data_IF_235142217229
#
_entry.id   IF_235142217229
#
_cell.length_a   1.000
_cell.length_b   1.000
_cell.length_c   1.000
_cell.angle_alpha   90.00
_cell.angle_beta   90.00
_cell.angle_gamma   90.00
#
_symmetry.space_group_name_H-M   'P 1'
#
loop_
_entity.id
_entity.type
_entity.pdbx_description
1 polymer ?
#
# COMPACT_ATOMS: atom_id res chain seq x y z
N UNK A 1 1.00 3.04 -15.31
CA UNK A 1 0.91 2.89 -13.76
C UNK A 1 -0.33 3.24 -13.56
N UNK A 2 -1.23 2.59 -12.73
CA UNK A 2 -2.59 3.62 -12.03
C UNK A 2 -2.26 4.02 -10.50
N UNK A 3 -2.43 4.87 -9.77
CA UNK A 3 -2.27 5.44 -8.54
C UNK A 3 -3.73 5.98 -8.20
N UNK A 4 -3.49 6.21 -6.43
CA UNK A 4 -4.78 7.41 -5.95
C UNK A 4 -4.02 8.32 -5.38
N UNK A 5 -4.01 9.39 -4.97
CA UNK A 5 -3.51 10.51 -4.73
C UNK A 5 -3.73 10.60 -3.29
N UNK A 6 -4.73 9.78 -3.00
CA UNK A 6 -5.08 9.70 -1.18
C UNK A 6 -4.33 8.21 -0.95
N UNK A 7 -4.24 7.31 -1.64
CA UNK A 7 -4.10 6.02 -0.79
C UNK A 7 -2.75 6.08 -1.09
N UNK A 8 -1.51 6.86 -1.73
CA UNK A 8 -0.61 6.57 -1.91
C UNK A 8 -0.35 4.67 -2.40
N UNK A 9 -0.91 4.37 -3.23
CA UNK A 9 -0.91 2.69 -3.85
C UNK A 9 -1.02 2.73 -4.84
N UNK A 10 -0.03 1.81 -5.60
CA UNK A 10 -0.15 2.17 -6.68
C UNK A 10 -0.02 0.61 -7.76
N UNK A 11 -0.36 0.77 -8.50
CA UNK A 11 -0.77 -0.41 -9.42
C UNK A 11 0.74 -0.70 -10.58
N UNK A 12 1.41 -1.65 -10.64
CA UNK A 12 2.25 -1.82 -11.74
C UNK A 12 1.63 -2.89 -13.02
N UNK A 13 2.31 -2.15 -13.63
CA UNK A 13 2.02 -3.31 -14.99
C UNK A 13 3.30 -3.90 -14.90
N UNK A 14 3.83 -5.36 -14.99
CA UNK A 14 4.99 -6.38 -15.20
C UNK A 14 4.55 -6.58 -16.61
N UNK A 15 5.37 -6.41 -17.37
CA UNK A 15 5.92 -7.00 -19.22
C UNK A 15 6.93 -7.91 -18.73
N UNK A 16 6.22 -9.14 -18.34
CA UNK A 16 7.69 -9.94 -18.60
C UNK A 16 7.67 -11.45 -19.82
N UNK A 17 8.32 -11.97 -19.93
CA UNK A 17 8.38 -12.69 -21.52
C UNK A 17 7.53 -14.06 -21.61
N UNK A 18 7.11 -14.03 -20.42
CA UNK A 18 6.34 -15.45 -19.99
C UNK A 18 4.77 -15.19 -20.18
N UNK A 19 3.96 -16.56 -19.36
CA UNK A 19 2.57 -16.10 -19.58
C UNK A 19 1.90 -15.54 -18.84
N UNK A 20 2.60 -14.69 -17.87
CA UNK A 20 2.58 -13.15 -17.41
C UNK A 20 2.32 -11.94 -18.01
N UNK A 21 2.92 -11.74 -19.04
CA UNK A 21 2.99 -10.63 -19.51
C UNK A 21 1.95 -9.81 -19.51
N UNK A 22 2.05 -7.95 -19.15
CA UNK A 22 0.87 -7.50 -19.15
C UNK A 22 -0.09 -7.21 -17.97
N UNK A 23 0.29 -8.29 -16.54
CA UNK A 23 -0.34 -8.79 -15.54
C UNK A 23 0.08 -7.37 -14.57
N UNK A 24 -0.53 -7.69 -13.59
CA UNK A 24 -0.67 -6.23 -12.52
C UNK A 24 -0.47 -6.82 -11.25
N UNK A 25 0.47 -5.84 -10.78
CA UNK A 25 0.94 -6.04 -9.11
C UNK A 25 0.55 -5.14 -8.17
N UNK A 26 -0.29 -5.06 -7.34
CA UNK A 26 -0.29 -3.83 -6.23
C UNK A 26 0.52 -3.60 -4.92
N UNK A 27 0.56 -2.66 -4.62
CA UNK A 27 2.07 -2.26 -3.71
C UNK A 27 1.27 -3.11 -2.55
N UNK A 28 0.40 -2.95 -1.63
CA UNK A 28 0.40 -3.63 -0.99
C UNK A 28 -0.40 -4.77 -0.57
N UNK A 29 -0.37 -5.61 -1.73
CA UNK A 29 -0.73 -7.18 -1.96
C UNK A 29 0.75 -8.07 -2.35
N UNK A 30 1.09 -9.03 -2.08
CA UNK A 30 2.05 -10.05 -2.47
C UNK A 30 2.07 -9.97 -3.77
N UNK A 31 3.75 -9.70 -4.04
CA UNK A 31 4.30 -9.70 -5.55
C UNK A 31 3.78 -10.89 -6.16
N UNK A 32 3.47 -12.13 -6.06
CA UNK A 32 3.44 -13.40 -6.44
C UNK A 32 2.25 -13.51 -7.64
N UNK A 33 1.03 -12.40 -6.71
CA UNK A 33 -0.55 -11.98 -7.06
C UNK A 33 -0.45 -11.40 -8.39
N UNK A 34 -1.13 -11.84 -9.47
CA UNK A 34 -0.59 -11.37 -11.13
C UNK A 34 -2.50 -10.71 -11.22
N UNK A 35 -2.47 -9.47 -11.38
CA UNK A 35 -4.14 -9.42 -11.59
C UNK A 35 -4.48 -9.27 -12.89
N UNK A 36 -5.91 -8.96 -13.28
CA UNK A 36 -6.09 -8.43 -14.50
C UNK A 36 -5.89 -6.68 -14.15
N UNK A 37 -6.42 -5.72 -15.36
CA UNK A 37 -6.26 -4.01 -15.32
C UNK A 37 -7.36 -3.90 -14.65
N UNK A 38 -8.67 -4.44 -14.19
CA UNK A 38 -9.87 -4.33 -13.84
C UNK A 38 -9.36 -4.66 -12.14
N UNK A 39 -8.81 -5.58 -12.12
CA UNK A 39 -8.81 -6.50 -10.03
C UNK A 39 -7.88 -4.84 -9.50
N UNK A 40 -6.77 -4.76 -10.71
CA UNK A 40 -5.97 -3.64 -10.27
C UNK A 40 -6.69 -2.49 -10.33
N UNK A 41 -7.51 -2.39 -10.85
CA UNK A 41 -8.34 -1.03 -10.33
C UNK A 41 -9.27 -0.92 -9.44
N UNK A 42 -9.83 -1.98 -8.97
CA UNK A 42 -10.47 -2.31 -7.73
C UNK A 42 -9.51 -2.25 -6.39
N UNK A 43 -8.66 -2.77 -6.68
CA UNK A 43 -7.82 -2.48 -5.28
C UNK A 43 -7.39 -1.36 -5.01
N UNK A 44 -6.45 -0.37 -6.17
CA UNK A 44 -6.26 1.01 -5.85
C UNK A 44 -7.67 1.71 -4.87
N UNK A 45 -8.97 1.35 -5.66
CA UNK A 45 -10.26 2.02 -5.34
C UNK A 45 -10.17 1.55 -3.88
N UNK A 46 -9.54 0.42 -3.48
CA UNK A 46 -10.39 -0.63 -2.55
C UNK A 46 -9.66 0.38 -1.03
N UNK A 47 -8.11 0.40 -1.51
CA UNK A 47 -7.17 1.18 -0.87
C UNK A 47 -7.63 2.62 -0.28
N UNK A 48 -7.75 3.22 -1.48
CA UNK A 48 -8.72 4.81 -1.45
C UNK A 48 -9.79 4.65 -0.35
N UNK A 49 -10.92 4.21 -0.76
CA UNK A 49 -11.98 4.00 -0.05
C UNK A 49 -11.97 3.33 1.80
N UNK A 50 -10.97 2.88 1.72
CA UNK A 50 -10.28 2.06 3.23
C UNK A 50 -9.75 3.27 4.19
N UNK A 51 -8.84 3.82 3.57
CA UNK A 51 -8.36 4.76 4.06
C UNK A 51 -8.73 6.17 4.16
N UNK A 52 -9.50 7.05 3.07
CA UNK A 52 -10.72 7.72 3.97
C UNK A 52 -11.33 7.26 4.72
N UNK A 53 -12.17 6.45 4.16
CA UNK A 53 -13.03 6.03 6.08
C UNK A 53 -12.00 5.96 6.83
N UNK A 54 -10.61 5.27 7.16
CA UNK A 54 -10.30 5.62 8.84
C UNK A 54 -10.05 7.05 9.16
N UNK A 55 -9.38 7.67 7.96
CA UNK A 55 -8.96 9.11 7.97
C UNK A 55 -10.39 10.55 8.39
N UNK A 56 -11.91 9.82 8.30
CA UNK A 56 -12.87 10.71 8.32
C UNK A 56 -13.91 9.77 9.04
N UNK A 57 -13.39 10.40 10.10
CA UNK A 57 -14.36 9.76 11.16
C UNK A 57 -16.29 9.80 11.31
N UNK A 58 -16.67 11.23 9.84
CA UNK A 58 -17.60 11.57 9.73
C UNK A 58 -17.87 11.05 8.29
N UNK A 59 -17.18 10.39 7.41
CA UNK A 59 -17.46 9.88 6.37
C UNK A 59 -18.06 8.81 6.54
N UNK A 60 -19.03 8.43 5.44
CA UNK A 60 -20.14 7.49 4.95
C UNK A 60 -19.02 6.33 4.56
N UNK A 61 -18.49 5.32 5.39
CA UNK A 61 -17.84 4.01 4.54
C UNK A 61 -18.66 3.55 4.20
N UNK A 62 -18.82 3.33 2.58
CA UNK A 62 -19.74 2.39 2.15
C UNK A 62 -18.83 0.97 2.34
N UNK A 63 -19.29 0.26 3.03
CA UNK A 63 -18.81 -1.14 3.60
C UNK A 63 -19.49 -1.95 2.27
N UNK A 64 -20.43 -2.24 1.44
CA UNK A 64 -20.99 -2.73 0.84
C UNK A 64 -20.19 -2.89 -0.27
N UNK A 65 -19.82 -1.43 -0.74
CA UNK A 65 -18.98 -1.02 -2.01
C UNK A 65 -17.62 -1.88 -1.68
N UNK A 66 -16.74 -1.23 -0.70
CA UNK A 66 -15.94 -2.23 0.09
C UNK A 66 -15.48 -3.85 -0.81
N UNK A 67 -16.71 -4.08 -0.22
CA UNK A 67 -16.58 -5.62 -0.27
C UNK A 67 -16.91 -6.06 -1.45
N UNK A 68 -17.58 -5.75 -2.70
CA UNK A 68 -17.21 -6.07 -4.23
C UNK A 68 -16.08 -5.83 -4.66
N UNK A 69 -15.60 -4.44 -3.81
CA UNK A 69 -13.74 -4.62 -4.75
C UNK A 69 -12.90 -5.28 -4.11
N UNK A 70 -13.16 -5.94 -2.61
CA UNK A 70 -12.71 -7.07 -1.88
C UNK A 70 -12.55 -8.48 -2.56
N UNK A 71 -14.25 -8.60 -2.82
CA UNK A 71 -14.15 -10.29 -3.19
C UNK A 71 -13.56 -10.16 -5.08
N UNK A 72 -13.49 -8.85 -5.78
CA UNK A 72 -12.62 -8.81 -7.32
C UNK A 72 -11.11 -9.43 -6.90
N UNK A 73 -10.71 -9.29 -5.72
CA UNK A 73 -9.21 -9.47 -5.37
C UNK A 73 -9.00 -11.04 -4.67
N UNK A 74 -10.10 -11.64 -4.91
CA UNK A 74 -10.47 -12.75 -3.54
C UNK A 74 -9.94 -12.37 -2.11
N UNK A 75 -10.16 -11.14 -1.42
CA UNK A 75 -9.49 -10.96 -0.17
C UNK A 75 -11.65 -10.52 0.35
N UNK A 76 -11.21 -10.54 1.47
CA UNK A 76 -12.39 -9.96 2.62
C UNK A 76 -11.79 -8.42 2.66
N UNK A 77 -12.66 -7.38 3.45
CA UNK A 77 -12.09 -6.15 3.52
C UNK A 77 -11.43 -6.03 4.99
N UNK A 78 -11.29 -7.04 5.38
CA UNK A 78 -10.65 -6.79 6.53
C UNK A 78 -9.08 -6.97 6.37
N UNK A 79 -8.98 -8.09 5.12
CA UNK A 79 -7.39 -8.55 5.24
C UNK A 79 -7.27 -7.63 4.34
N UNK A 80 -7.92 -6.73 3.19
CA UNK A 80 -7.44 -5.51 2.88
C UNK A 80 -6.42 -4.43 3.98
N UNK A 81 -7.08 -4.54 4.86
CA UNK A 81 -7.34 -3.48 5.97
C UNK A 81 -6.07 -3.85 6.43
N UNK A 82 -5.59 -5.29 6.82
CA UNK A 82 -4.82 -6.04 7.80
C UNK A 82 -3.15 -5.55 6.89
N UNK A 83 -3.37 -5.65 5.47
CA UNK A 83 -2.23 -5.68 4.47
C UNK A 83 -1.91 -4.10 4.27
N UNK A 84 -2.70 -3.34 4.23
CA UNK A 84 -2.56 -1.66 4.44
C UNK A 84 -1.37 -0.78 5.93
N UNK A 85 -2.25 -1.49 6.62
CA UNK A 85 -1.69 -1.59 7.71
C UNK A 85 -0.57 -2.06 8.41
N UNK A 86 0.07 -3.54 7.58
CA UNK A 86 1.19 -3.71 7.80
C UNK A 86 2.18 -3.37 6.70
N UNK A 87 1.96 -2.41 5.89
CA UNK A 87 2.84 -1.32 5.14
C UNK A 87 2.64 -0.04 5.70
N UNK A 88 2.18 0.30 6.90
CA UNK A 88 1.97 1.73 6.92
C UNK A 88 3.35 1.62 7.99
N UNK A 89 3.18 0.30 8.84
CA UNK A 89 3.98 0.14 10.04
C UNK A 89 5.38 -0.10 9.97
N UNK A 90 5.58 -0.56 8.30
CA UNK A 90 7.33 -0.47 7.86
C UNK A 90 7.76 0.65 7.38
N UNK A 91 6.47 2.19 7.35
CA UNK A 91 7.25 3.34 6.91
C UNK A 91 7.56 4.21 7.57
N UNK A 92 6.86 3.56 8.71
CA UNK A 92 7.39 4.66 9.97
C UNK A 92 8.87 3.87 10.68
N UNK A 93 9.44 2.99 10.24
CA UNK A 93 10.53 2.36 10.42
C UNK A 93 11.69 3.17 10.07
N UNK A 94 11.81 4.43 9.46
CA UNK A 94 12.78 4.99 8.98
C UNK A 94 13.93 5.17 9.55
N UNK A 95 14.82 4.49 9.25
CA UNK A 95 16.41 4.54 10.36
C UNK A 95 17.21 5.66 10.69
N UNK A 96 16.50 7.03 10.30
CA UNK A 96 17.45 8.39 10.43
C UNK A 96 17.50 8.80 11.63
N UNK A 97 17.24 7.95 12.90
CA UNK A 97 17.56 8.87 14.35
C UNK A 97 18.83 8.23 14.71
N UNK A 98 19.41 6.92 14.45
CA UNK A 98 20.61 6.38 14.39
C UNK A 98 22.21 6.84 14.53
N UNK A 99 21.65 7.50 12.95
CA UNK A 99 23.30 8.04 12.91
C UNK A 99 23.93 9.47 13.01
N UNK A 100 22.95 10.41 13.92
CA UNK A 100 23.52 11.60 14.22
C UNK A 100 23.85 11.58 16.10
N UNK A 101 23.78 10.49 16.72
CA UNK A 101 24.45 10.65 17.81
C UNK A 101 25.80 10.37 18.24
N UNK A 102 26.04 9.56 16.75
CA UNK A 102 28.08 8.79 16.93
C UNK A 102 28.47 9.80 16.27
N UNK A 103 28.42 11.01 15.54
CA UNK A 103 28.48 11.93 14.96
C UNK A 103 29.56 13.42 16.07
N UNK A 104 28.25 13.55 16.59
CA UNK A 104 28.36 14.64 17.72
C UNK A 104 28.90 14.33 18.78
N UNK A 105 29.16 12.74 19.19
CA UNK A 105 30.12 12.72 20.53
C UNK A 105 31.54 12.60 19.81
N UNK A 106 32.26 12.58 18.65
CA UNK A 106 32.97 12.47 18.57
C UNK A 106 33.92 13.94 17.76
N UNK A 107 33.07 14.73 17.59
CA UNK A 107 33.14 16.50 17.67
C UNK A 107 33.77 16.71 18.90
N UNK A 108 33.00 16.21 20.04
CA UNK A 108 33.54 17.03 21.37
C UNK A 108 34.98 16.64 22.22
N UNK A 109 36.10 15.80 21.44
CA UNK A 109 36.87 15.35 21.98
C UNK A 109 38.07 16.04 21.30
N UNK A 110 38.31 17.34 20.49
CA UNK A 110 39.47 18.29 19.75
C UNK A 110 39.12 19.68 20.30
N UNK A 111 38.39 20.19 21.72
CA UNK A 111 38.83 21.31 22.12
C UNK A 111 39.67 21.53 23.56
#
# INVERSE_FOLDING_TARGET
MITSDVAHEVAFRIDVPEEHRGRWVLSYLPTYRRLTREQAMAGVVLAEMILIGLLRPRGEFDEEVAALHAEMLGLSVTDAMCLLALRQSGRDRHPDQEGESVRSASRRALR
#
